data_IF_337305714264
#
_entry.id   IF_337305714264
#
_cell.length_a   1.000
_cell.length_b   1.000
_cell.length_c   1.000
_cell.angle_alpha   90.00
_cell.angle_beta   90.00
_cell.angle_gamma   90.00
#
_symmetry.space_group_name_H-M   'P 1'
#
loop_
_entity.id
_entity.type
_entity.pdbx_description
1 polymer ?
#
# COMPACT_ATOMS: atom_id res chain seq x y z
N UNK A 1 -14.58 36.00 2.58
CA UNK A 1 -15.80 34.73 2.98
C UNK A 1 -14.37 33.54 3.32
N UNK A 2 -14.70 32.94 4.78
CA UNK A 2 -14.34 32.05 5.89
C UNK A 2 -14.15 30.61 5.07
N UNK A 3 -13.04 29.96 4.28
CA UNK A 3 -13.57 28.70 4.72
C UNK A 3 -13.13 28.09 5.91
N UNK A 4 -14.48 27.54 6.25
CA UNK A 4 -14.03 26.57 7.31
C UNK A 4 -13.57 25.47 7.01
N UNK A 5 -12.47 25.30 7.41
CA UNK A 5 -12.14 23.99 7.64
C UNK A 5 -12.49 22.92 8.16
N UNK A 6 -13.55 22.08 7.66
CA UNK A 6 -14.13 20.97 7.52
C UNK A 6 -12.77 20.01 7.97
N UNK A 7 -12.44 19.67 9.56
CA UNK A 7 -11.87 18.52 9.66
C UNK A 7 -12.17 17.51 9.11
N UNK A 8 -11.24 16.94 7.91
CA UNK A 8 -11.74 15.48 7.01
C UNK A 8 -11.64 14.67 8.05
N UNK A 9 -12.85 13.60 8.20
CA UNK A 9 -13.19 12.82 9.39
C UNK A 9 -12.18 11.57 8.70
N UNK A 10 -12.18 10.71 9.23
CA UNK A 10 -11.40 9.06 8.42
C UNK A 10 -12.86 8.09 8.26
N UNK A 11 -13.32 7.84 6.64
CA UNK A 11 -14.65 7.26 6.86
C UNK A 11 -15.15 5.78 7.17
N UNK A 12 -15.88 5.51 7.38
CA UNK A 12 -16.13 4.34 8.20
C UNK A 12 -16.56 3.35 7.44
N UNK A 13 -16.99 2.31 8.02
CA UNK A 13 -17.83 1.11 7.28
C UNK A 13 -19.11 1.70 6.66
N UNK A 14 -19.88 2.36 7.65
CA UNK A 14 -21.24 3.18 7.49
C UNK A 14 -21.15 4.42 6.28
N UNK A 15 -20.56 4.93 6.27
CA UNK A 15 -19.86 5.86 5.34
C UNK A 15 -20.14 5.11 3.98
N UNK A 16 -18.90 3.67 3.87
CA UNK A 16 -19.23 3.13 2.30
C UNK A 16 -20.32 2.31 2.03
N UNK A 17 -20.92 1.67 3.12
CA UNK A 17 -21.83 1.08 2.98
C UNK A 17 -23.30 2.49 2.53
N UNK A 18 -23.75 3.71 3.12
CA UNK A 18 -24.21 4.39 2.18
C UNK A 18 -23.97 4.97 0.86
N UNK A 19 -22.31 4.98 0.52
CA UNK A 19 -22.17 5.52 -0.74
C UNK A 19 -22.63 4.34 -1.45
N UNK A 20 -22.20 3.07 -1.53
CA UNK A 20 -23.40 2.11 -2.40
C UNK A 20 -24.81 1.84 -1.97
N UNK A 21 -25.50 2.30 -0.98
CA UNK A 21 -26.68 2.30 -1.23
C UNK A 21 -27.57 3.72 -2.01
N UNK A 22 -26.63 4.82 -2.11
CA UNK A 22 -26.75 5.70 -3.07
C UNK A 22 -26.32 5.52 -4.50
N UNK A 23 -25.80 4.43 -4.82
CA UNK A 23 -25.15 4.21 -5.88
C UNK A 23 -23.95 4.38 -6.61
N UNK A 24 -23.41 4.55 -5.56
CA UNK A 24 -21.85 5.31 -6.10
C UNK A 24 -20.85 4.02 -6.44
N UNK A 25 -19.83 4.31 -7.21
CA UNK A 25 -19.06 3.39 -7.96
C UNK A 25 -18.07 3.51 -6.15
N UNK A 26 -17.50 2.58 -5.89
CA UNK A 26 -16.74 2.51 -4.76
C UNK A 26 -15.09 2.09 -5.81
N UNK A 27 -14.73 2.74 -5.77
CA UNK A 27 -12.90 2.89 -6.24
C UNK A 27 -12.04 2.88 -5.17
N UNK A 28 -11.76 1.29 -5.15
CA UNK A 28 -10.23 1.30 -3.83
C UNK A 28 -8.80 0.87 -4.83
N UNK A 29 -7.75 1.26 -4.03
CA UNK A 29 -6.31 1.02 -4.54
C UNK A 29 -5.62 0.25 -3.38
N UNK A 30 -4.84 -0.51 -3.83
CA UNK A 30 -3.86 -0.71 -2.66
C UNK A 30 -2.52 -0.12 -2.62
N UNK A 31 -2.43 0.75 -1.04
CA UNK A 31 -1.43 1.12 -0.59
C UNK A 31 -0.21 0.43 0.34
N UNK A 32 0.90 0.35 0.15
CA UNK A 32 2.43 0.09 1.21
C UNK A 32 3.09 0.70 1.80
N UNK A 33 2.91 2.33 1.67
CA UNK A 33 3.32 2.96 2.28
C UNK A 33 3.04 4.20 2.66
N UNK A 34 3.76 5.10 3.41
CA UNK A 34 2.85 6.60 3.67
C UNK A 34 2.80 7.55 2.79
N UNK A 35 3.95 7.81 1.92
CA UNK A 35 4.00 9.69 0.42
C UNK A 35 2.79 9.03 -0.12
N UNK A 36 2.64 7.40 -0.69
CA UNK A 36 1.62 6.87 -1.47
C UNK A 36 0.83 6.92 -1.16
N UNK A 37 0.23 6.25 0.50
CA UNK A 37 -0.97 6.25 0.78
C UNK A 37 -1.72 8.34 0.94
N UNK A 38 -0.55 8.92 1.14
CA UNK A 38 -1.23 10.71 1.62
C UNK A 38 -2.09 11.17 0.38
N UNK A 39 -1.05 11.04 -0.88
CA UNK A 39 -1.24 11.42 -2.11
C UNK A 39 -2.78 10.70 -2.53
N UNK A 40 -3.01 9.00 -2.74
CA UNK A 40 -3.65 9.03 -2.58
C UNK A 40 -5.03 9.00 -2.23
N UNK A 41 -5.10 9.45 -0.46
CA UNK A 41 -5.84 10.28 -0.11
C UNK A 41 -6.27 11.61 -0.18
N UNK A 42 -5.31 12.30 -0.40
CA UNK A 42 -6.01 13.69 -1.34
C UNK A 42 -6.51 13.76 -2.78
N UNK A 43 -6.30 12.59 -3.25
CA UNK A 43 -6.88 12.11 -4.70
C UNK A 43 -8.49 11.83 -4.10
N UNK A 44 -8.35 11.71 -2.84
CA UNK A 44 -10.25 11.33 -2.88
C UNK A 44 -10.36 9.78 -3.16
N UNK A 45 -9.47 8.77 -3.05
CA UNK A 45 -10.07 7.51 -2.90
C UNK A 45 -10.22 7.05 -1.57
N UNK A 46 -12.03 6.23 -0.93
CA UNK A 46 -12.46 6.03 -0.32
C UNK A 46 -12.01 4.82 0.71
N UNK A 47 -11.20 4.35 -0.23
CA UNK A 47 -10.86 2.72 0.49
C UNK A 47 -9.30 2.74 0.19
N UNK A 48 -8.29 2.35 1.39
CA UNK A 48 -6.87 1.56 0.77
C UNK A 48 -7.25 0.38 1.50
N UNK A 49 -6.54 -0.30 0.83
CA UNK A 49 -6.33 -1.83 0.89
C UNK A 49 -4.57 -2.37 0.88
N UNK A 50 -4.00 -2.42 2.02
CA UNK A 50 -2.54 -3.38 2.25
C UNK A 50 -2.58 -4.43 2.38
N UNK A 51 -2.83 -4.83 0.67
CA UNK A 51 -2.80 -5.99 0.43
C UNK A 51 -1.55 -6.55 0.40
N UNK A 52 -1.43 -8.23 0.97
CA UNK A 52 -0.55 -9.41 0.94
C UNK A 52 0.17 -9.07 -0.07
N UNK A 53 -0.33 -8.65 -1.68
CA UNK A 53 -0.07 -8.65 -2.72
C UNK A 53 1.24 -7.77 -2.21
N UNK A 54 1.86 -6.82 -1.36
CA UNK A 54 2.97 -6.27 -1.15
C UNK A 54 4.07 -7.20 -1.59
N UNK A 55 4.02 -8.29 -0.63
CA UNK A 55 4.96 -9.51 -0.79
C UNK A 55 5.52 -9.28 -2.65
N UNK A 56 4.93 -9.68 -3.69
CA UNK A 56 5.20 -9.76 -5.08
C UNK A 56 5.63 -8.29 -5.65
N UNK A 57 4.99 -7.34 -5.12
CA UNK A 57 5.22 -6.23 -6.36
C UNK A 57 6.31 -5.12 -5.23
N UNK A 58 6.13 -5.37 -3.91
CA UNK A 58 7.33 -4.83 -3.41
C UNK A 58 8.29 -5.38 -3.23
N UNK A 59 8.13 -6.60 -2.10
CA UNK A 59 8.96 -6.98 -1.34
C UNK A 59 9.70 -8.32 -2.13
N UNK A 60 9.54 -8.47 -3.53
CA UNK A 60 9.71 -9.13 -4.55
C UNK A 60 10.18 -10.99 -4.34
N UNK A 61 8.93 -10.96 -3.47
CA UNK A 61 8.70 -12.25 -3.05
C UNK A 61 7.94 -13.15 -4.30
N UNK A 62 7.95 -14.75 -4.64
CA UNK A 62 7.39 -15.23 -5.84
C UNK A 62 5.88 -15.63 -5.59
N UNK A 63 5.14 -15.28 -4.14
CA UNK A 63 4.24 -15.80 -3.71
C UNK A 63 3.67 -14.78 -2.96
N UNK A 64 2.57 -14.06 -2.35
CA UNK A 64 1.76 -13.23 -1.07
C UNK A 64 2.10 -14.46 -0.07
N UNK A 65 2.25 -16.06 -0.10
CA UNK A 65 2.38 -16.78 1.13
C UNK A 65 3.28 -16.31 2.03
N UNK A 66 4.22 -16.20 1.52
CA UNK A 66 5.64 -15.79 1.98
C UNK A 66 5.55 -14.50 3.05
N UNK A 67 4.26 -14.19 3.28
CA UNK A 67 4.21 -12.54 3.68
C UNK A 67 4.09 -12.86 5.06
N UNK A 68 4.70 -12.42 6.00
CA UNK A 68 4.06 -12.22 7.13
C UNK A 68 3.35 -11.11 7.83
N UNK A 69 2.96 -11.11 9.18
CA UNK A 69 2.13 -10.64 10.31
C UNK A 69 3.21 -9.24 10.30
N UNK A 70 4.06 -9.42 10.72
CA UNK A 70 5.19 -8.40 10.91
C UNK A 70 5.15 -7.27 9.82
N UNK A 71 4.95 -7.84 8.89
CA UNK A 71 5.45 -7.17 7.35
C UNK A 71 4.01 -6.23 7.08
N UNK A 72 2.69 -7.13 7.29
CA UNK A 72 1.27 -6.37 7.14
C UNK A 72 1.05 -5.49 7.89
N UNK A 73 1.86 -5.84 9.28
CA UNK A 73 1.32 -4.70 10.43
C UNK A 73 2.61 -2.97 10.14
N UNK A 74 3.41 -3.47 9.92
CA UNK A 74 4.42 -2.54 9.30
C UNK A 74 3.96 -1.46 8.34
N UNK A 75 3.62 -2.18 7.16
CA UNK A 75 3.06 -1.61 5.78
C UNK A 75 1.55 -0.90 6.25
N UNK A 76 0.73 -1.76 6.87
CA UNK A 76 -1.02 -1.15 7.36
C UNK A 76 -0.71 0.03 8.37
N UNK A 77 0.38 0.34 9.18
CA UNK A 77 0.65 1.58 10.34
C UNK A 77 1.18 2.28 9.68
N UNK A 78 2.09 2.22 8.22
CA UNK A 78 2.41 3.71 7.15
C UNK A 78 1.42 3.87 6.77
N UNK A 79 0.39 2.94 6.11
CA UNK A 79 -0.48 3.73 4.97
C UNK A 79 -1.71 4.57 6.35
N UNK A 80 -2.11 3.83 7.43
CA UNK A 80 -2.78 4.50 8.28
C UNK A 80 -2.13 5.89 8.86
N UNK A 81 -1.13 6.13 9.19
CA UNK A 81 -0.34 7.34 9.40
C UNK A 81 -0.28 8.54 7.80
N UNK A 82 -0.36 8.08 6.99
CA UNK A 82 -0.44 8.53 5.23
C UNK A 82 -1.11 9.10 5.49
N UNK A 83 -2.66 8.48 5.54
CA UNK A 83 -4.13 8.91 5.18
C UNK A 83 -5.07 9.36 6.26
N UNK A 84 -6.13 10.55 6.19
CA UNK A 84 -6.51 10.97 7.09
C UNK A 84 -7.99 10.69 6.53
N UNK A 85 -8.13 10.20 5.46
CA UNK A 85 -9.83 10.31 4.87
C UNK A 85 -10.27 8.76 5.01
N UNK A 86 -9.20 8.33 3.78
CA UNK A 86 -9.74 6.99 3.62
C UNK A 86 -9.83 5.79 4.48
N UNK A 87 -11.20 5.05 4.29
CA UNK A 87 -10.87 3.80 5.26
C UNK A 87 -10.01 2.79 4.95
N UNK A 88 -8.85 2.50 5.89
CA UNK A 88 -7.90 1.41 5.71
C UNK A 88 -8.10 0.22 5.78
N UNK A 89 -8.41 -1.04 5.25
CA UNK A 89 -8.13 -2.31 5.46
C UNK A 89 -6.84 -3.25 5.31
N UNK A 90 -6.47 -3.83 6.46
CA UNK A 90 -4.99 -4.53 6.02
C UNK A 90 -5.73 -5.68 6.14
N UNK A 91 -4.86 -6.52 5.20
CA UNK A 91 -5.07 -7.71 4.23
C UNK A 91 -4.26 -8.83 5.57
N UNK A 92 -5.40 -9.91 5.96
CA UNK A 92 -5.05 -10.97 7.08
C UNK A 92 -3.59 -12.01 5.87
N UNK A 93 -2.18 -12.55 6.46
CA UNK A 93 -1.81 -12.79 5.47
C UNK A 93 -2.09 -14.21 5.59
N UNK A 94 -1.57 -15.28 4.78
CA UNK A 94 -1.96 -16.99 4.99
C UNK A 94 -1.52 -17.26 6.22
N UNK A 95 -2.55 -17.94 6.52
CA UNK A 95 -2.39 -18.93 8.16
C UNK A 95 -2.55 -17.79 9.36
N UNK A 96 -2.47 -16.66 9.24
CA UNK A 96 -2.83 -15.91 9.95
C UNK A 96 -4.15 -16.35 10.84
N UNK A 97 -5.45 -16.59 10.17
CA UNK A 97 -6.77 -16.44 10.92
C UNK A 97 -6.99 -18.38 10.17
N UNK A 98 -5.72 -19.02 10.68
CA UNK A 98 -6.04 -20.40 10.71
C UNK A 98 -7.16 -21.37 11.70
N UNK A 99 -7.32 -19.95 12.49
CA UNK A 99 -8.27 -20.84 14.15
C UNK A 99 -8.85 -19.56 14.20
N UNK A 100 -10.07 -19.29 15.14
CA UNK A 100 -10.90 -18.45 15.71
C UNK A 100 -10.03 -17.64 16.71
N UNK A 101 -9.45 -18.22 17.34
CA UNK A 101 -8.36 -17.59 17.84
C UNK A 101 -6.88 -16.86 17.32
N UNK A 102 -6.31 -17.40 16.37
CA UNK A 102 -5.63 -16.73 15.85
C UNK A 102 -5.88 -15.78 15.36
N UNK A 103 -7.69 -15.46 14.11
CA UNK A 103 -7.69 -14.51 13.83
C UNK A 103 -8.00 -13.18 14.61
N UNK A 104 -8.93 -13.44 16.00
CA UNK A 104 -9.16 -12.91 17.11
C UNK A 104 -7.72 -12.12 17.58
N UNK A 105 -7.14 -12.69 17.60
CA UNK A 105 -5.63 -12.20 18.09
C UNK A 105 -4.93 -11.07 16.84
N UNK A 106 -5.23 -11.51 15.90
CA UNK A 106 -4.19 -11.16 14.88
C UNK A 106 -5.12 -10.19 14.48
N UNK A 107 -6.33 -10.21 13.49
CA UNK A 107 -7.40 -8.89 13.63
C UNK A 107 -7.20 -7.62 14.65
N UNK A 108 -7.15 -8.20 16.10
CA UNK A 108 -6.89 -7.53 16.99
C UNK A 108 -5.66 -6.62 16.97
N UNK A 109 -4.59 -6.87 16.13
CA UNK A 109 -3.10 -6.20 15.99
C UNK A 109 -3.43 -5.36 15.38
N UNK A 110 -4.18 -5.51 13.89
CA UNK A 110 -4.24 -4.62 12.85
C UNK A 110 -5.04 -3.39 13.21
N UNK A 111 -6.10 -3.49 14.12
CA UNK A 111 -6.88 -2.50 14.71
C UNK A 111 -5.89 -1.45 15.35
N UNK A 112 -5.61 -2.37 16.63
CA UNK A 112 -4.78 -1.55 17.79
C UNK A 112 -3.57 -1.54 17.26
N UNK A 113 -2.34 -2.24 16.94
CA UNK A 113 -1.02 -1.42 16.89
C UNK A 113 -0.83 -1.19 14.82
N UNK A 114 -1.51 -1.52 14.66
CA UNK A 114 -1.48 -0.76 13.04
C UNK A 114 -2.64 0.57 13.11
N UNK A 115 -3.64 0.53 13.63
CA UNK A 115 -4.84 1.37 13.27
C UNK A 115 -5.76 1.62 12.06
N UNK A 116 -6.03 0.45 11.59
CA UNK A 116 -6.95 -0.11 10.55
C UNK A 116 -7.58 -0.07 10.87
N UNK A 117 -9.10 0.11 10.36
CA UNK A 117 -10.34 0.44 10.27
C UNK A 117 -10.71 -1.18 9.53
N UNK A 118 -10.61 -1.87 9.19
CA UNK A 118 -11.33 -3.10 8.44
C UNK A 118 -9.53 -3.85 7.95
N UNK A 119 -10.41 -5.60 8.52
CA UNK A 119 -9.37 -6.31 7.97
C UNK A 119 -9.89 -7.40 6.73
N UNK A 120 -9.19 -7.64 5.90
CA UNK A 120 -9.51 -8.65 4.76
C UNK A 120 -8.97 -10.28 4.71
N UNK A 121 -10.26 -11.03 4.92
CA UNK A 121 -9.85 -12.76 4.76
C UNK A 121 -10.26 -13.24 2.96
N UNK A 122 -9.66 -13.77 2.88
CA UNK A 122 -9.91 -14.93 1.81
C UNK A 122 -10.66 -16.28 2.40
N UNK A 123 -11.93 -16.96 1.29
CA UNK A 123 -12.31 -17.81 1.51
C UNK A 123 -13.66 -17.31 1.54
N UNK A 124 -14.48 -18.75 1.24
CA UNK A 124 -15.61 -18.85 1.76
C UNK A 124 -16.60 -19.20 2.15
N UNK A 125 -17.66 -20.37 2.06
CA UNK A 125 -18.05 -21.16 3.03
C UNK A 125 -17.32 -21.18 4.37
N UNK A 126 -15.60 -21.96 3.84
CA UNK A 126 -14.78 -22.58 4.51
C UNK A 126 -14.17 -21.30 5.83
N UNK A 127 -14.58 -19.83 5.34
CA UNK A 127 -13.78 -18.90 6.33
C UNK A 127 -15.28 -17.81 7.05
N UNK A 128 -16.82 -18.67 6.63
CA UNK A 128 -17.62 -18.22 6.97
C UNK A 128 -17.91 -17.88 8.46
N UNK A 129 -17.20 -18.86 9.57
CA UNK A 129 -17.18 -19.03 10.92
C UNK A 129 -16.29 -18.05 11.43
N UNK A 130 -14.91 -17.47 10.75
CA UNK A 130 -13.83 -17.13 10.97
C UNK A 130 -14.09 -15.62 11.21
N UNK A 131 -15.38 -15.27 10.13
CA UNK A 131 -15.65 -13.90 9.80
C UNK A 131 -17.09 -13.41 10.68
N UNK A 132 -17.93 -14.30 10.97
CA UNK A 132 -18.69 -14.30 11.94
C UNK A 132 -18.10 -14.14 13.32
N UNK A 133 -17.14 -14.67 13.55
CA UNK A 133 -16.60 -14.62 14.87
C UNK A 133 -15.57 -13.27 15.30
N UNK A 134 -15.33 -12.81 14.33
CA UNK A 134 -14.19 -11.15 13.99
C UNK A 134 -15.38 -10.13 14.40
N UNK A 135 -16.57 -10.59 13.23
CA UNK A 135 -18.10 -9.09 13.47
C UNK A 135 -18.35 -9.23 14.73
N UNK A 136 -18.89 -10.51 15.27
CA UNK A 136 -19.34 -10.83 16.79
C UNK A 136 -18.60 -9.98 17.59
N UNK A 137 -16.95 -9.77 17.24
CA UNK A 137 -15.96 -9.18 18.22
C UNK A 137 -15.87 -7.72 17.88
N UNK A 138 -16.39 -7.07 17.26
CA UNK A 138 -16.52 -5.89 16.58
C UNK A 138 -15.34 -5.74 15.51
N UNK A 139 -14.95 -6.18 14.90
CA UNK A 139 -13.48 -6.83 13.96
C UNK A 139 -14.56 -5.86 12.45
N UNK A 140 -14.61 -5.20 11.97
CA UNK A 140 -15.41 -4.88 10.43
C UNK A 140 -14.34 -5.50 9.31
N UNK A 141 -14.81 -6.77 8.56
CA UNK A 141 -14.15 -7.46 8.15
C UNK A 141 -14.88 -7.39 6.47
N UNK A 142 -13.93 -7.35 5.53
CA UNK A 142 -13.82 -7.52 4.02
C UNK A 142 -13.88 -8.73 3.88
N UNK A 143 -14.63 -9.74 2.87
CA UNK A 143 -14.45 -11.11 2.05
C UNK A 143 -13.85 -11.04 0.94
N UNK A 144 -13.12 -12.46 0.34
CA UNK A 144 -12.32 -12.40 -0.96
C UNK A 144 -12.82 -13.32 -1.04
N UNK A 145 -13.41 -13.81 -2.36
CA UNK A 145 -13.57 -14.99 -3.10
C UNK A 145 -13.26 -15.27 -4.57
N UNK A 146 -13.70 -16.12 -5.28
CA UNK A 146 -12.39 -16.19 -6.85
C UNK A 146 -11.55 -16.83 -6.68
N UNK A 147 -10.29 -16.01 -7.51
CA UNK A 147 -8.98 -16.43 -7.44
C UNK A 147 -8.63 -15.77 -5.90
N UNK A 148 -8.50 -16.66 -4.73
CA UNK A 148 -7.85 -16.68 -3.79
C UNK A 148 -6.06 -16.71 -3.66
N UNK A 149 -4.89 -15.70 -3.69
CA UNK A 149 -4.17 -15.79 -3.58
C UNK A 149 -3.22 -16.73 -2.93
N UNK A 150 -3.56 -16.82 -1.61
CA UNK A 150 -3.28 -17.45 -0.42
C UNK A 150 -2.99 -18.61 -0.23
N UNK A 151 -4.29 -18.83 -1.57
CA UNK A 151 -5.20 -20.64 -1.72
C UNK A 151 -4.10 -21.20 -2.98
N UNK A 152 -3.08 -20.65 -3.63
CA UNK A 152 -2.52 -20.37 -4.94
C UNK A 152 -2.42 -22.21 -5.22
N UNK A 153 -1.44 -22.61 -4.29
CA UNK A 153 -1.01 -23.81 -4.19
C UNK A 153 -2.08 -25.19 -3.79
N UNK A 154 -2.91 -25.00 -3.52
CA UNK A 154 -3.84 -25.76 -3.76
C UNK A 154 -5.20 -26.02 -4.49
N UNK A 155 -5.08 -24.53 -5.51
CA UNK A 155 -5.64 -24.22 -6.48
C UNK A 155 -4.84 -24.57 -7.93
N UNK A 156 -3.79 -25.16 -7.90
CA UNK A 156 -2.58 -25.83 -8.75
C UNK A 156 -1.83 -24.53 -9.04
N UNK A 157 -1.06 -24.07 -8.38
CA UNK A 157 -0.55 -22.88 -8.32
C UNK A 157 -0.30 -21.90 -9.82
N UNK A 158 -1.25 -21.64 -10.48
CA UNK A 158 -1.34 -20.90 -11.52
C UNK A 158 -2.92 -20.04 -11.58
N UNK A 159 -2.32 -18.78 -11.32
CA UNK A 159 -3.69 -17.94 -12.04
C UNK A 159 -4.60 -18.14 -13.04
N UNK A 160 -5.40 -18.29 -12.16
CA UNK A 160 -6.84 -19.25 -13.45
C UNK A 160 -7.99 -18.41 -13.06
N UNK A 161 -9.05 -17.92 -13.66
CA UNK A 161 -10.40 -17.33 -13.64
C UNK A 161 -11.66 -18.78 -12.96
N UNK A 162 -12.47 -18.07 -11.81
CA UNK A 162 -12.95 -19.32 -11.07
C UNK A 162 -14.31 -19.01 -11.87
N UNK A 163 -14.95 -20.19 -11.65
CA UNK A 163 -16.69 -20.15 -12.18
C UNK A 163 -16.44 -20.27 -13.00
N UNK A 164 -15.98 -21.06 -14.15
CA UNK A 164 -16.12 -21.33 -15.33
C UNK A 164 -17.10 -22.74 -15.61
N UNK A 165 -17.38 -23.56 -14.87
CA UNK A 165 -18.18 -24.95 -14.59
C UNK A 165 -19.63 -24.48 -13.90
N UNK A 166 -20.58 -24.93 -13.82
CA UNK A 166 -21.25 -25.08 -13.20
C UNK A 166 -21.24 -25.02 -11.42
N UNK A 167 -20.89 -25.91 -11.78
CA UNK A 167 -20.22 -26.47 -10.43
C UNK A 167 -19.37 -25.94 -9.71
N UNK A 168 -18.65 -24.74 -10.02
CA UNK A 168 -17.34 -24.20 -9.23
C UNK A 168 -18.25 -22.53 -9.48
N UNK A 169 -19.40 -22.49 -10.27
CA UNK A 169 -20.06 -21.36 -10.46
C UNK A 169 -21.15 -21.26 -9.08
N UNK A 170 -21.78 -22.02 -8.86
CA UNK A 170 -22.96 -22.84 -7.67
C UNK A 170 -22.04 -22.38 -6.40
N UNK A 171 -20.51 -22.68 -6.31
CA UNK A 171 -19.93 -22.45 -5.08
C UNK A 171 -19.79 -21.42 -4.74
N UNK A 172 -19.13 -20.24 -5.80
CA UNK A 172 -18.38 -18.97 -5.64
C UNK A 172 -19.75 -18.36 -5.20
N UNK A 173 -21.09 -18.37 -5.80
CA UNK A 173 -22.28 -18.02 -5.56
C UNK A 173 -22.60 -18.22 -3.85
N UNK A 174 -22.58 -19.55 -3.46
CA UNK A 174 -22.74 -20.34 -1.89
C UNK A 174 -21.70 -19.44 -1.41
N UNK A 175 -20.47 -19.03 -1.44
CA UNK A 175 -19.09 -18.22 -0.74
C UNK A 175 -19.67 -17.17 -0.58
N UNK A 176 -20.21 -16.32 -1.36
CA UNK A 176 -20.59 -15.22 -1.48
C UNK A 176 -21.40 -15.21 -0.65
N UNK A 177 -22.85 -15.99 -0.30
CA UNK A 177 -23.63 -15.59 0.13
C UNK A 177 -23.33 -15.86 1.92
N UNK A 178 -22.40 -16.66 2.15
CA UNK A 178 -22.15 -17.02 2.88
C UNK A 178 -21.01 -16.04 3.91
N UNK A 179 -20.31 -15.51 3.13
CA UNK A 179 -19.30 -14.09 3.71
C UNK A 179 -20.71 -13.01 4.19
N UNK A 180 -21.89 -13.04 3.38
CA UNK A 180 -22.45 -11.97 3.89
C UNK A 180 -23.38 -11.98 4.88
N UNK A 181 -23.78 -13.42 5.13
CA UNK A 181 -24.69 -13.61 6.09
C UNK A 181 -23.56 -13.56 7.22
N UNK A 182 -22.18 -14.14 7.40
CA UNK A 182 -21.34 -13.75 8.50
C UNK A 182 -21.19 -12.71 8.80
N UNK A 183 -21.80 -11.91 8.17
CA UNK A 183 -21.61 -10.20 8.36
C UNK A 183 -20.43 -9.20 8.10
N UNK A 184 -19.42 -9.85 7.24
CA UNK A 184 -18.66 -9.24 6.41
C UNK A 184 -19.61 -7.94 5.81
N UNK A 185 -18.62 -6.41 5.85
CA UNK A 185 -19.41 -5.43 5.18
C UNK A 185 -19.19 -5.16 3.85
N UNK A 186 -18.12 -5.74 2.79
CA UNK A 186 -17.73 -5.89 1.71
C UNK A 186 -16.92 -7.20 0.93
N UNK A 187 -16.81 -7.48 0.01
CA UNK A 187 -16.30 -8.62 -0.74
C UNK A 187 -15.23 -8.17 -1.93
N UNK A 188 -14.10 -7.80 -1.94
CA UNK A 188 -13.49 -8.65 -3.11
C UNK A 188 -13.87 -9.59 -3.98
N UNK A 189 -13.91 -9.90 -5.93
CA UNK A 189 -14.32 -10.73 -6.39
C UNK A 189 -13.45 -10.78 -7.49
N UNK A 190 -12.85 -11.60 -7.04
CA UNK A 190 -10.85 -12.10 -8.24
C UNK A 190 -11.62 -12.64 -8.99
N UNK A 191 -10.84 -12.37 -10.22
CA UNK A 191 -10.98 -13.65 -12.04
C UNK A 191 -12.13 -14.01 -11.79
N UNK A 192 -13.24 -13.73 -11.67
CA UNK A 192 -14.04 -14.46 -12.06
C UNK A 192 -15.38 -13.98 -13.57
N UNK A 193 -16.07 -14.59 -14.30
CA UNK A 193 -16.58 -14.65 -15.21
C UNK A 193 -17.66 -13.31 -15.02
N UNK A 194 -17.59 -12.21 -15.67
CA UNK A 194 -18.13 -10.40 -15.77
C UNK A 194 -19.36 -11.00 -15.16
N UNK A 195 -20.53 -11.88 -16.06
CA UNK A 195 -22.15 -12.21 -16.00
C UNK A 195 -22.11 -13.21 -14.83
N UNK A 196 -20.92 -13.89 -13.97
CA UNK A 196 -20.78 -13.93 -12.77
C UNK A 196 -20.86 -13.44 -11.63
N UNK A 197 -20.13 -12.53 -11.64
CA UNK A 197 -19.82 -11.31 -10.73
C UNK A 197 -20.41 -10.15 -10.75
N UNK A 198 -21.41 -10.09 -11.99
CA UNK A 198 -22.70 -9.15 -11.79
C UNK A 198 -24.13 -10.14 -11.37
N UNK A 199 -24.17 -11.17 -11.14
CA UNK A 199 -24.97 -11.85 -10.98
C UNK A 199 -25.10 -11.83 -8.80
N UNK A 200 -23.77 -12.31 -8.91
CA UNK A 200 -23.41 -12.46 -7.19
C UNK A 200 -23.36 -11.29 -6.83
N UNK A 201 -23.13 -10.07 -7.04
CA UNK A 201 -23.53 -8.34 -7.12
C UNK A 201 -24.93 -8.13 -6.76
N UNK A 202 -25.67 -8.79 -7.65
CA UNK A 202 -27.07 -8.37 -7.90
C UNK A 202 -28.09 -9.28 -6.53
N UNK A 203 -27.71 -10.00 -6.30
CA UNK A 203 -27.72 -11.35 -5.23
C UNK A 203 -27.82 -10.64 -3.49
N UNK A 204 -26.64 -9.82 -3.80
CA UNK A 204 -26.16 -9.43 -1.93
C UNK A 204 -26.78 -7.40 -2.16
N UNK A 205 -26.55 -7.63 -0.60
CA UNK A 205 -26.75 -6.35 0.42
C UNK A 205 -25.38 -5.74 0.44
N UNK A 206 -24.94 -6.40 0.52
CA UNK A 206 -23.03 -5.51 0.58
C UNK A 206 -22.36 -5.48 -0.46
N UNK A 207 -21.18 -4.40 -0.86
CA UNK A 207 -20.88 -3.71 -1.83
C UNK A 207 -19.99 -5.17 -2.39
N UNK A 208 -19.81 -5.31 -3.87
CA UNK A 208 -18.98 -6.10 -4.24
C UNK A 208 -17.39 -5.16 -4.72
N UNK A 209 -16.45 -5.80 -4.24
CA UNK A 209 -15.51 -4.76 -5.19
C UNK A 209 -14.39 -6.22 -6.18
N UNK A 210 -14.59 -5.10 -7.61
CA UNK A 210 -14.08 -6.59 -8.47
C UNK A 210 -12.70 -6.12 -8.94
N UNK A 211 -12.23 -7.29 -9.13
CA UNK A 211 -10.52 -7.12 -9.82
C UNK A 211 -10.56 -8.22 -10.87
N UNK A 212 -10.01 -8.08 -11.78
CA UNK A 212 -10.24 -8.90 -13.13
C UNK A 212 -11.98 -9.89 -12.97
N UNK A 213 -12.52 -9.24 -12.79
CA UNK A 213 -14.54 -10.00 -12.76
C UNK A 213 -15.43 -8.69 -13.33
N UNK A 214 -15.11 -7.89 -14.55
CA UNK A 214 -15.83 -6.83 -15.39
C UNK A 214 -16.41 -5.80 -14.34
N UNK A 215 -16.82 -4.74 -15.16
CA UNK A 215 -17.98 -3.45 -14.15
C UNK A 215 -18.91 -3.72 -13.51
N UNK A 216 -19.69 -4.92 -13.43
CA UNK A 216 -20.89 -5.43 -13.15
C UNK A 216 -20.66 -5.17 -11.30
N UNK A 217 -19.58 -4.91 -10.73
CA UNK A 217 -19.22 -5.20 -9.26
C UNK A 217 -19.85 -3.93 -8.77
N UNK A 218 -19.78 -3.83 -7.58
CA UNK A 218 -20.23 -2.10 -6.72
C UNK A 218 -19.53 -1.32 -7.04
N UNK A 219 -17.59 -1.74 -6.95
CA UNK A 219 -16.62 -1.29 -7.46
C UNK A 219 -15.47 -1.85 -7.91
N UNK A 220 -14.27 -1.09 -7.98
CA UNK A 220 -12.82 -2.00 -8.51
C UNK A 220 -11.72 -1.68 -7.50
N UNK A 221 -11.35 -2.73 -7.52
CA UNK A 221 -9.98 -2.51 -6.91
C UNK A 221 -8.46 -2.90 -7.70
N UNK A 222 -7.60 -2.10 -7.74
CA UNK A 222 -6.18 -2.26 -8.76
C UNK A 222 -5.26 -2.07 -7.80
N UNK A 223 -3.82 -2.98 -7.72
CA UNK A 223 -3.15 -3.07 -7.22
C UNK A 223 -2.42 -2.04 -7.64
N UNK A 224 -1.64 -0.70 -6.96
CA UNK A 224 -1.01 0.57 -7.22
C UNK A 224 0.08 0.74 -8.29
N UNK A 225 1.04 0.03 -8.21
CA UNK A 225 2.22 -0.46 -8.86
C UNK A 225 1.90 -0.74 -10.55
N UNK A 226 0.45 -1.77 -10.46
CA UNK A 226 -0.06 -1.68 -11.86
C UNK A 226 -0.55 -0.43 -12.77
N UNK A 227 -1.51 0.22 -12.12
CA UNK A 227 -1.94 1.65 -11.89
C UNK A 227 -0.98 2.57 -12.58
N UNK A 228 0.14 2.70 -11.88
CA UNK A 228 1.33 3.43 -12.13
C UNK A 228 2.51 3.43 -12.57
N UNK A 229 2.10 1.87 -13.56
CA UNK A 229 3.34 1.70 -14.33
C UNK A 229 4.61 1.12 -13.58
N UNK A 230 4.75 0.69 -12.76
CA UNK A 230 5.47 0.80 -12.12
C UNK A 230 6.31 -0.99 -12.04
N UNK A 231 6.26 -1.70 -12.83
CA UNK A 231 6.92 -3.14 -12.94
C UNK A 231 6.72 -3.13 -14.34
N UNK A 232 7.81 -4.82 -14.70
CA UNK A 232 7.71 -5.06 -15.89
C UNK A 232 6.22 -5.86 -16.31
N UNK A 233 5.91 -6.49 -15.58
CA UNK A 233 4.35 -7.01 -16.11
C UNK A 233 2.97 -6.46 -15.57
N UNK A 234 2.35 -6.76 -16.48
CA UNK A 234 0.53 -5.76 -16.50
C UNK A 234 -0.13 -7.04 -16.57
N UNK A 235 -0.99 -7.43 -15.36
CA UNK A 235 -2.26 -8.48 -15.61
C UNK A 235 -2.79 -7.81 -16.41
N UNK A 236 -3.66 -8.54 -17.72
CA UNK A 236 -4.70 -8.49 -18.41
C UNK A 236 -5.68 -7.59 -17.82
N UNK A 237 -6.24 -7.67 -17.15
CA UNK A 237 -7.27 -7.00 -16.03
C UNK A 237 -6.94 -5.22 -15.75
N UNK A 238 -5.51 -5.30 -15.48
CA UNK A 238 -4.75 -4.04 -14.90
C UNK A 238 -4.70 -2.92 -16.27
N UNK A 239 -4.64 -1.71 -16.12
CA UNK A 239 -4.98 -0.36 -17.16
C UNK A 239 -3.57 0.35 -15.95
N UNK A 240 -2.74 0.81 -16.91
CA UNK A 240 -1.61 1.33 -16.99
C UNK A 240 -2.48 2.72 -16.78
N UNK A 241 -2.23 3.71 -16.33
CA UNK A 241 -2.50 5.26 -15.74
C UNK A 241 -1.32 6.35 -15.94
N UNK A 242 0.37 5.69 -15.70
CA UNK A 242 1.00 6.81 -16.00
C UNK A 242 2.27 5.69 -16.25
N UNK A 243 3.48 5.73 -16.70
CA UNK A 243 5.02 5.46 -16.45
C UNK A 243 5.45 5.43 -15.47
N UNK A 244 5.53 5.37 -14.25
CA UNK A 244 6.16 5.79 -13.45
C UNK A 244 7.60 5.15 -13.36
N UNK A 245 7.88 3.56 -13.86
CA UNK A 245 9.70 2.95 -14.33
C UNK A 245 10.17 4.44 -15.40
N UNK A 246 9.68 4.38 -16.31
CA UNK A 246 10.46 5.15 -17.08
C UNK A 246 10.59 6.42 -16.47
N UNK A 247 9.72 7.16 -15.30
CA UNK A 247 9.79 8.43 -15.48
C UNK A 247 11.29 7.92 -13.93
N UNK A 248 10.89 7.13 -13.07
CA UNK A 248 11.94 7.26 -12.18
C UNK A 248 13.53 6.82 -12.76
N UNK A 249 13.76 5.94 -14.18
CA UNK A 249 14.86 5.92 -14.83
C UNK A 249 15.11 6.70 -15.00
N UNK A 250 14.80 7.72 -15.76
CA UNK A 250 14.95 9.10 -16.48
C UNK A 250 15.04 10.03 -15.28
N UNK A 251 14.74 10.00 -14.33
CA UNK A 251 15.58 10.97 -12.95
C UNK A 251 16.43 10.33 -12.57
N UNK A 252 16.44 9.25 -12.45
CA UNK A 252 18.42 8.76 -11.70
C UNK A 252 19.45 8.51 -12.74
N UNK A 253 19.04 8.54 -14.09
CA UNK A 253 19.99 8.70 -15.13
C UNK A 253 20.63 10.10 -15.50
N UNK A 254 19.55 11.08 -15.45
CA UNK A 254 19.97 12.65 -15.29
C UNK A 254 20.66 13.04 -13.90
N UNK A 255 20.31 12.72 -12.74
CA UNK A 255 20.79 12.63 -11.71
C UNK A 255 23.01 11.76 -11.83
N UNK A 256 22.51 11.02 -12.20
CA UNK A 256 23.90 10.26 -12.28
C UNK A 256 24.88 11.03 -12.81
N UNK A 257 24.27 11.56 -14.09
CA UNK A 257 25.20 12.28 -14.89
C UNK A 257 25.45 13.40 -14.51
N UNK A 258 24.61 14.52 -13.85
CA UNK A 258 24.73 15.56 -13.05
C UNK A 258 25.63 15.30 -12.11
N UNK A 259 26.20 14.10 -10.88
CA UNK A 259 26.73 14.06 -10.58
C UNK A 259 28.52 13.61 -11.10
N UNK A 260 28.27 12.90 -11.94
CA UNK A 260 29.65 12.35 -13.01
C UNK A 260 29.98 13.61 -13.81
N UNK A 261 29.51 14.60 -14.19
CA UNK A 261 29.54 15.63 -14.32
C UNK A 261 30.34 17.21 -13.42
N UNK A 262 30.10 16.49 -12.24
CA UNK A 262 30.55 17.43 -11.23
C UNK A 262 29.25 19.50 -11.51
N UNK A 263 28.02 18.81 -11.91
CA UNK A 263 27.01 19.86 -11.90
C UNK A 263 26.42 19.90 -10.80
N UNK A 264 25.78 18.78 -10.06
CA UNK A 264 25.37 18.44 -9.01
C UNK A 264 26.41 17.88 -7.82
N UNK A 265 26.02 18.55 -6.79
CA UNK A 265 25.62 19.85 -6.14
C UNK A 265 25.80 20.88 -7.12
N UNK A 266 25.00 22.17 -7.15
CA UNK A 266 25.76 23.19 -7.42
C UNK A 266 25.63 23.89 -6.25
N UNK A 267 25.40 25.52 -6.42
CA UNK A 267 25.32 26.58 -5.47
C UNK A 267 24.30 26.62 -4.52
N UNK A 268 23.16 26.14 -5.04
CA UNK A 268 21.67 26.10 -4.56
C UNK A 268 21.39 25.21 -3.49
N UNK A 269 22.06 23.78 -3.70
CA UNK A 269 22.08 22.63 -2.66
C UNK A 269 23.55 22.35 -2.26
N UNK A 270 24.35 23.81 -1.80
CA UNK A 270 25.36 23.62 -1.14
C UNK A 270 25.18 24.71 -0.03
N UNK A 271 25.96 24.70 1.37
CA UNK A 271 26.09 25.74 2.28
C UNK A 271 27.60 25.78 2.50
N UNK A 272 27.44 27.36 2.17
CA UNK A 272 29.24 27.26 1.91
C UNK A 272 29.76 28.45 3.71
N UNK A 273 30.90 27.90 3.87
CA UNK A 273 31.57 28.68 4.99
C UNK A 273 32.16 29.61 4.99
N UNK A 274 31.74 30.53 5.95
CA UNK A 274 32.68 31.66 5.92
C UNK A 274 33.78 32.14 5.73
N UNK A 275 35.00 32.04 4.71
CA UNK A 275 35.92 32.38 4.28
C UNK A 275 37.20 32.17 5.37
N UNK A 276 36.95 33.54 5.88
CA UNK A 276 38.04 33.72 7.15
C UNK A 276 38.11 32.35 8.35
N UNK A 277 36.79 32.28 9.00
CA UNK A 277 36.66 30.87 9.32
C UNK A 277 37.33 29.54 8.76
N UNK A 278 36.98 29.61 7.65
CA UNK A 278 37.56 28.21 6.95
C UNK A 278 39.41 28.92 7.34
N UNK A 279 40.03 29.74 7.00
CA UNK A 279 41.10 30.17 7.05
C UNK A 279 41.74 29.72 8.35
N UNK A 280 40.81 30.59 9.23
CA UNK A 280 40.82 30.42 10.68
C UNK A 280 41.40 28.68 11.27
N UNK A 281 40.64 27.97 10.82
CA UNK A 281 40.75 26.48 11.03
C UNK A 281 42.06 25.90 9.95
N UNK A 282 42.14 26.05 9.18
CA UNK A 282 43.05 25.26 8.75
C UNK A 282 44.38 26.51 8.88
N UNK A 283 44.34 27.33 9.68
CA UNK A 283 45.87 28.25 9.83
C UNK A 283 46.39 28.92 8.91
N UNK A 284 45.70 29.20 7.90
CA UNK A 284 46.15 29.57 6.50
C UNK A 284 46.15 31.43 6.41
N UNK A 285 46.97 32.09 5.85
CA UNK A 285 47.36 33.43 5.84
C UNK A 285 46.50 33.84 4.55
N UNK A 286 46.10 35.72 4.49
CA UNK A 286 46.06 36.20 3.69
C UNK A 286 47.19 35.98 2.04
N UNK A 287 48.34 35.33 2.11
CA UNK A 287 49.32 35.48 1.78
C UNK A 287 49.35 33.84 1.08
N UNK A 288 48.82 33.05 1.86
CA UNK A 288 48.90 31.85 1.57
C UNK A 288 47.75 31.42 0.43
N UNK A 289 46.46 32.26 0.60
CA UNK A 289 45.70 32.31 -0.31
C UNK A 289 45.84 32.80 -2.07
N UNK A 290 47.00 33.76 -2.02
CA UNK A 290 47.31 34.45 -3.24
C UNK A 290 48.69 33.19 -3.95
N UNK A 291 49.00 32.95 -3.44
CA UNK A 291 50.11 31.88 -3.86
C UNK A 291 49.09 30.61 -4.52
N UNK A 292 48.30 29.69 -4.21
CA UNK A 292 47.43 28.70 -4.01
C UNK A 292 48.36 27.75 -3.80
N UNK A 293 49.17 27.42 -2.24
CA UNK A 293 50.78 26.50 -1.74
C UNK A 293 49.28 25.84 -1.45
N UNK A 294 48.89 24.55 -1.16
CA UNK A 294 48.42 23.64 -0.16
C UNK A 294 49.65 23.56 1.14
N UNK A 295 49.06 24.34 2.36
CA UNK A 295 49.85 23.74 3.40
C UNK A 295 50.33 23.13 3.78
N UNK A 296 50.79 22.36 4.97
CA UNK A 296 51.53 21.29 5.32
C UNK A 296 50.27 20.88 6.14
N UNK A 297 49.33 21.89 6.99
CA UNK A 297 48.23 21.31 7.90
C UNK A 297 47.12 20.75 6.72
N UNK A 298 47.04 20.81 5.78
CA UNK A 298 46.68 20.43 4.34
C UNK A 298 46.72 18.59 3.88
N UNK A 299 48.01 18.84 4.23
CA UNK A 299 48.74 17.62 4.12
C UNK A 299 48.62 16.48 5.18
N UNK A 300 49.06 17.02 6.56
CA UNK A 300 48.89 16.20 7.37
C UNK A 300 47.13 15.52 7.82
N UNK A 301 47.14 15.11 7.81
CA UNK A 301 45.46 14.22 7.91
C UNK A 301 45.16 14.73 9.45
N UNK A 302 43.89 15.49 9.65
CA UNK A 302 43.36 15.12 10.81
C UNK A 302 42.89 13.80 11.60
N UNK A 303 43.97 13.62 12.75
CA UNK A 303 43.39 12.40 13.06
C UNK A 303 42.13 12.81 13.64
N UNK A 304 40.88 11.85 13.30
CA UNK A 304 39.76 12.06 13.75
C UNK A 304 39.58 11.61 15.26
N UNK A 305 39.04 12.60 15.99
CA UNK A 305 39.09 12.35 17.92
C UNK A 305 38.11 12.30 17.47
N UNK A 306 37.00 11.25 18.41
CA UNK A 306 35.85 10.83 18.84
C UNK A 306 34.85 11.93 19.14
N UNK A 307 33.93 12.52 18.63
CA UNK A 307 32.40 13.06 19.15
C UNK A 307 32.20 13.98 17.76
N UNK A 308 31.08 14.09 17.41
CA UNK A 308 30.63 14.81 15.76
C UNK A 308 30.14 15.39 16.94
N UNK A 309 30.28 17.12 17.07
CA UNK A 309 29.81 18.25 17.45
C UNK A 309 28.41 18.51 16.83
N UNK A 310 27.82 18.47 17.48
CA UNK A 310 26.28 18.73 16.57
C UNK A 310 25.86 20.44 16.86
N UNK A 311 26.20 20.84 15.94
CA UNK A 311 25.67 22.55 15.75
C UNK A 311 24.14 22.59 15.91
N UNK A 312 23.71 23.42 17.28
CA UNK A 312 22.47 23.64 17.67
C UNK A 312 21.64 25.14 16.99
N UNK A 313 21.86 24.78 15.74
CA UNK A 313 21.21 26.10 14.98
C UNK A 313 20.85 25.81 13.52
N UNK A 314 19.87 24.47 13.97
CA UNK A 314 18.88 24.22 12.48
C UNK A 314 17.21 24.36 13.08
#
# INVERSE_FOLDING_TARGET
MSATGSTQRRLTVADILSMHADGERLPMLTAYDYPTARILDDAGIPMLLVGDSLGQVLLGYDSTVRVTMTEMLHHTAAVVRGSKRALVIGDMPFLSYASIDDALANAGRFLREAGATAVKIEGGVRSARTIEALVRAGVPVMGHIGWTPQSQHGMGGKVRVQGKSRETARALLADAIAIQEAGAFSMVVELVPEQLAATITSRLRIPTIGIGAGAGCSGQVQVITDVLGLGDFSPRHARKYADLQGAIRTAAEAWTADVRMGSFPGPAETVRMDEQTLDEVLGRTAQDRASGEATDADRAGMGLHAGIPLDRDL
#
